data_IF_953150119613
#
_entry.id   IF_953150119613
#
_cell.length_a   1.000
_cell.length_b   1.000
_cell.length_c   1.000
_cell.angle_alpha   90.00
_cell.angle_beta   90.00
_cell.angle_gamma   90.00
#
_symmetry.space_group_name_H-M   'P 1'
#
loop_
_entity.id
_entity.type
_entity.pdbx_description
1 polymer ?
#
# COMPACT_ATOMS: atom_id res chain seq x y z
N UNK A 1 -4.25 4.64 25.48
CA UNK A 1 -3.87 3.71 24.34
C UNK A 1 -2.40 4.80 23.68
N UNK A 2 -1.26 4.07 23.31
CA UNK A 2 0.20 4.43 23.01
C UNK A 2 -0.02 5.12 21.41
N UNK A 3 0.83 5.82 21.23
CA UNK A 3 1.40 6.35 20.06
C UNK A 3 1.90 4.67 19.41
N UNK A 4 2.53 3.79 19.68
CA UNK A 4 3.08 2.79 19.00
C UNK A 4 2.51 2.02 18.34
N UNK A 5 1.36 1.75 19.60
CA UNK A 5 -0.08 0.79 19.34
C UNK A 5 -0.60 1.21 18.32
N UNK A 6 -0.84 2.64 17.57
CA UNK A 6 -1.33 2.76 16.53
C UNK A 6 -0.87 2.64 15.84
N UNK A 7 0.69 3.15 15.66
CA UNK A 7 1.71 2.72 14.55
C UNK A 7 1.59 1.59 14.33
N UNK A 8 2.07 0.40 14.91
CA UNK A 8 1.80 -1.24 15.03
C UNK A 8 0.57 -1.63 14.37
N UNK A 9 -0.18 -0.83 14.83
CA UNK A 9 -2.09 -1.16 13.91
C UNK A 9 -2.46 -0.69 12.74
N UNK A 10 -1.27 0.45 12.74
CA UNK A 10 -1.47 1.16 11.28
C UNK A 10 -0.42 -0.29 10.37
N UNK A 11 0.48 -0.72 10.38
CA UNK A 11 1.58 -1.38 9.91
C UNK A 11 0.95 -2.44 9.69
N UNK A 12 -0.11 -3.35 10.57
CA UNK A 12 -0.81 -4.37 10.35
C UNK A 12 -1.60 -4.40 9.45
N UNK A 13 -2.31 -3.10 9.66
CA UNK A 13 -3.40 -3.12 8.61
C UNK A 13 -2.74 -3.26 6.64
N UNK A 14 -1.95 -2.23 6.97
CA UNK A 14 -1.05 -2.20 5.46
C UNK A 14 -0.76 -3.58 5.16
N UNK A 15 -0.11 -4.28 6.35
CA UNK A 15 0.66 -6.08 5.38
C UNK A 15 -1.10 -6.50 5.02
N UNK A 16 -2.11 -6.43 5.93
CA UNK A 16 -3.58 -7.43 5.79
C UNK A 16 -3.88 -6.52 3.97
N UNK A 17 -3.43 -5.64 3.72
CA UNK A 17 -4.08 -4.99 2.76
C UNK A 17 -3.36 -5.83 1.26
N UNK A 18 -1.87 -6.05 1.82
CA UNK A 18 -0.96 -6.73 0.93
C UNK A 18 -1.68 -8.43 0.55
N UNK A 19 -1.87 -8.97 1.98
CA UNK A 19 -1.90 -10.72 1.91
C UNK A 19 -3.56 -10.85 1.74
N UNK A 20 -4.44 -9.32 1.69
CA UNK A 20 -5.80 -9.87 0.92
C UNK A 20 -5.56 -9.67 -0.86
N UNK A 21 -5.01 -8.90 -0.91
CA UNK A 21 -4.73 -8.43 -2.67
C UNK A 21 -4.24 -10.16 -3.17
N UNK A 22 -3.82 -10.85 -2.31
CA UNK A 22 -2.67 -11.98 -3.47
C UNK A 22 -3.81 -13.00 -2.67
N UNK A 23 -4.72 -13.36 -2.03
CA UNK A 23 -5.57 -14.22 -1.37
C UNK A 23 -6.63 -14.81 -1.83
N UNK A 24 -7.34 -15.65 -2.85
CA UNK A 24 -8.69 -15.96 -2.98
C UNK A 24 -9.69 -15.84 -2.07
N UNK A 25 -10.73 -15.27 -2.60
CA UNK A 25 -11.64 -14.97 -1.97
C UNK A 25 -12.38 -15.94 -0.96
N UNK A 26 -12.86 -15.85 -0.28
CA UNK A 26 -13.61 -17.56 1.28
C UNK A 26 -12.48 -18.06 1.84
N UNK A 27 -10.82 -17.16 1.58
CA UNK A 27 -9.55 -18.54 1.66
C UNK A 27 -9.60 -18.58 3.52
N UNK A 28 -8.70 -19.14 3.87
CA UNK A 28 -8.55 -18.81 5.46
C UNK A 28 -7.92 -17.42 5.91
N UNK A 29 -7.36 -16.95 4.77
CA UNK A 29 -6.56 -15.41 5.02
C UNK A 29 -8.21 -14.40 5.37
N UNK A 30 -9.18 -14.58 4.62
CA UNK A 30 -10.50 -13.60 5.32
C UNK A 30 -10.94 -13.97 6.50
N UNK A 31 -10.91 -14.88 6.98
CA UNK A 31 -11.30 -15.55 8.59
C UNK A 31 -10.09 -15.14 9.45
N UNK A 32 -9.04 -14.83 8.94
CA UNK A 32 -8.00 -14.92 9.98
C UNK A 32 -7.81 -13.08 9.94
N UNK A 33 -8.21 -12.61 8.64
CA UNK A 33 -8.54 -11.22 8.70
C UNK A 33 -9.71 -9.99 9.73
N UNK A 34 -10.39 -11.19 9.87
CA UNK A 34 -11.46 -10.79 10.83
C UNK A 34 -11.24 -10.71 11.88
N UNK A 35 -10.60 -12.22 12.22
CA UNK A 35 -10.40 -12.19 13.80
C UNK A 35 -9.53 -11.04 14.68
N UNK A 36 -8.56 -10.67 13.31
CA UNK A 36 -7.27 -9.50 13.61
C UNK A 36 -7.95 -8.30 13.73
N UNK A 37 -9.42 -7.86 12.98
CA UNK A 37 -10.63 -6.68 12.88
C UNK A 37 -10.70 -6.56 14.46
N UNK A 38 -11.59 -8.20 15.06
CA UNK A 38 -12.50 -8.27 15.87
C UNK A 38 -11.58 -8.50 17.56
N UNK A 39 -9.84 -8.17 16.89
CA UNK A 39 -9.25 -8.55 18.10
C UNK A 39 -9.03 -7.14 19.08
N UNK A 40 -8.98 -5.82 18.86
CA UNK A 40 -8.70 -4.49 19.24
C UNK A 40 -9.53 -3.73 18.36
N UNK A 41 -10.26 -2.79 18.99
CA UNK A 41 -10.61 -1.42 18.44
C UNK A 41 -9.97 -0.86 17.56
N UNK A 42 -8.70 -0.91 17.84
CA UNK A 42 -7.55 -0.01 17.21
C UNK A 42 -7.04 -0.65 15.78
N UNK A 43 -7.25 -1.88 15.80
CA UNK A 43 -7.01 -2.57 14.42
C UNK A 43 -8.13 -2.22 13.11
N UNK A 44 -9.48 -1.94 13.68
CA UNK A 44 -10.63 -1.35 13.06
C UNK A 44 -10.42 0.11 12.18
N UNK A 45 -9.96 0.94 13.56
CA UNK A 45 -9.82 2.12 13.47
C UNK A 45 -8.32 2.57 12.13
N UNK A 46 -7.41 1.33 12.29
CA UNK A 46 -6.20 1.79 11.70
C UNK A 46 -6.86 0.88 10.14
N UNK A 47 -7.40 -0.10 10.55
CA UNK A 47 -7.63 -0.35 9.00
C UNK A 47 -8.38 0.77 8.12
N UNK A 48 -9.80 1.34 8.95
CA UNK A 48 -10.15 2.76 8.28
C UNK A 48 -9.27 3.88 7.76
N UNK A 49 -8.41 4.11 8.91
CA UNK A 49 -7.42 5.43 8.12
C UNK A 49 -6.79 5.20 7.05
N UNK A 50 -6.31 3.58 6.86
CA UNK A 50 -5.52 3.00 5.48
C UNK A 50 -6.64 3.41 4.51
N UNK A 51 -7.73 3.29 4.81
CA UNK A 51 -8.68 3.01 2.98
C UNK A 51 -8.71 4.79 3.26
N UNK A 52 -8.93 5.42 4.29
CA UNK A 52 -9.26 6.48 3.97
C UNK A 52 -8.20 7.56 3.23
N UNK A 53 -6.52 6.66 3.24
CA UNK A 53 -5.84 7.70 3.08
C UNK A 53 -5.41 6.97 1.48
N UNK A 54 -6.20 5.97 1.11
CA UNK A 54 -6.03 5.39 0.17
C UNK A 54 -6.88 5.62 -0.99
N UNK A 55 -8.59 6.34 -0.69
CA UNK A 55 -9.54 6.87 -1.10
C UNK A 55 -9.37 7.55 -2.07
N UNK A 56 -8.90 8.86 -1.51
CA UNK A 56 -8.30 10.00 -2.14
C UNK A 56 -7.04 9.76 -3.66
N UNK A 57 -6.39 9.28 -3.89
CA UNK A 57 -5.35 8.34 -5.08
C UNK A 57 -6.55 7.82 -5.63
N UNK A 58 -7.50 6.64 -4.94
CA UNK A 58 -8.42 6.15 -5.99
C UNK A 58 -8.98 6.79 -6.73
N UNK A 59 -9.89 7.88 -6.07
CA UNK A 59 -10.73 8.60 -7.24
C UNK A 59 -10.32 9.12 -7.61
N UNK A 60 -8.35 9.94 -7.82
CA UNK A 60 -8.11 10.69 -8.77
C UNK A 60 -8.16 9.61 -9.88
N UNK A 61 -7.47 8.50 -9.81
CA UNK A 61 -7.31 7.49 -10.92
C UNK A 61 -8.81 7.36 -11.37
N UNK A 62 -10.00 7.21 -10.79
CA UNK A 62 -11.11 6.60 -11.31
C UNK A 62 -11.96 7.58 -12.36
N UNK A 63 -11.42 9.16 -11.77
CA UNK A 63 -12.00 10.12 -12.30
C UNK A 63 -10.97 10.48 -13.83
N UNK A 64 -9.24 9.76 -14.08
CA UNK A 64 -8.92 9.81 -14.99
C UNK A 64 -9.46 8.85 -15.75
N UNK A 65 -9.79 8.07 -15.33
CA UNK A 65 -10.36 6.76 -16.33
C UNK A 65 -11.66 7.22 -16.90
N UNK A 66 -12.67 7.79 -16.09
CA UNK A 66 -13.97 8.49 -17.07
C UNK A 66 -13.71 9.29 -18.03
N UNK A 67 -12.81 10.07 -17.75
CA UNK A 67 -12.18 11.12 -18.72
C UNK A 67 -11.57 10.53 -19.86
N UNK A 68 -10.42 9.13 -19.79
CA UNK A 68 -10.15 8.46 -20.98
C UNK A 68 -10.19 6.65 -20.68
N UNK A 69 -11.43 6.30 -21.01
CA UNK A 69 -11.52 5.39 -20.63
C UNK A 69 -10.57 3.78 -21.37
N UNK A 70 -10.27 2.95 -20.90
CA UNK A 70 -9.13 1.88 -21.36
C UNK A 70 -7.67 2.60 -21.13
N UNK A 71 -7.38 3.68 -20.43
CA UNK A 71 -6.03 4.35 -20.31
C UNK A 71 -5.23 3.96 -19.18
N UNK A 72 -6.14 3.59 -18.06
CA UNK A 72 -5.07 3.22 -16.97
C UNK A 72 -4.90 1.82 -16.81
N UNK A 73 -5.91 0.80 -17.85
CA UNK A 73 -5.46 -0.31 -18.08
C UNK A 73 -4.17 -0.77 -19.00
N UNK A 74 -4.14 0.22 -20.45
CA UNK A 74 -2.97 0.25 -20.97
C UNK A 74 -1.86 0.51 -20.10
N UNK A 75 -1.61 1.78 -19.58
CA UNK A 75 -0.93 2.09 -18.86
C UNK A 75 -0.61 0.60 -17.86
N UNK A 76 -1.82 0.65 -16.88
CA UNK A 76 -0.97 -1.25 -15.49
C UNK A 76 -0.48 -2.12 -16.05
N UNK A 77 -0.88 -1.91 -17.62
CA UNK A 77 -0.25 -3.15 -18.41
C UNK A 77 0.82 -3.24 -18.64
N UNK A 78 1.59 -2.17 -18.89
CA UNK A 78 2.73 -1.62 -19.07
C UNK A 78 3.85 -1.61 -17.83
N UNK A 79 3.03 -1.19 -16.64
CA UNK A 79 3.93 -1.43 -15.60
C UNK A 79 4.09 -3.08 -14.95
N UNK A 80 3.23 -3.48 -15.53
CA UNK A 80 3.32 -4.90 -15.02
C UNK A 80 4.13 -5.67 -16.15
N UNK A 81 4.79 -5.46 -17.11
CA UNK A 81 5.68 -6.01 -18.12
C UNK A 81 6.73 -5.48 -18.01
N UNK A 82 7.03 -4.70 -17.24
CA UNK A 82 7.99 -3.89 -16.63
C UNK A 82 8.68 -5.59 -16.12
N UNK A 83 10.44 -5.83 -16.70
CA UNK A 83 10.91 -6.56 -15.50
C UNK A 83 10.90 -6.75 -14.48
N UNK A 84 10.53 -7.16 -13.32
CA UNK A 84 10.60 -7.02 -11.93
C UNK A 84 12.76 -7.02 -11.62
N UNK A 85 12.81 -5.99 -11.06
CA UNK A 85 14.54 -6.24 -10.45
C UNK A 85 14.57 -7.22 -9.49
N UNK A 86 14.01 -8.22 -10.06
CA UNK A 86 13.87 -9.45 -8.90
C UNK A 86 15.49 -10.51 -9.08
N UNK A 87 16.56 -9.93 -8.89
CA UNK A 87 17.71 -10.80 -8.27
C UNK A 87 18.29 -11.74 -9.62
N UNK A 88 19.04 -10.79 -10.61
CA UNK A 88 19.91 -11.09 -11.46
C UNK A 88 21.29 -11.14 -10.28
N UNK A 89 21.35 -11.77 -9.58
CA UNK A 89 22.96 -12.27 -9.07
C UNK A 89 23.45 -12.25 -11.02
N UNK A 90 23.90 -11.09 -11.03
CA UNK A 90 24.99 -11.22 -12.25
C UNK A 90 26.11 -10.05 -11.70
N UNK A 91 26.97 -10.48 -11.16
CA UNK A 91 28.17 -10.18 -11.44
C UNK A 91 28.69 -8.94 -12.98
N UNK A 92 28.79 -7.83 -12.57
CA UNK A 92 29.12 -7.24 -13.91
C UNK A 92 28.56 -5.71 -14.08
N UNK A 93 29.13 -4.82 -13.49
CA UNK A 93 29.15 -3.34 -15.13
C UNK A 93 27.48 -2.60 -14.90
N UNK A 94 28.01 -1.42 -14.01
CA UNK A 94 27.40 -0.02 -14.18
C UNK A 94 26.30 0.01 -14.52
N UNK A 95 24.87 0.11 -13.58
CA UNK A 95 24.58 1.76 -13.72
C UNK A 95 23.93 2.13 -12.34
N UNK A 96 24.50 2.45 -11.41
CA UNK A 96 24.10 3.49 -10.33
C UNK A 96 22.89 4.23 -10.76
N UNK A 97 21.90 4.33 -10.57
CA UNK A 97 21.02 5.59 -11.07
C UNK A 97 19.85 5.29 -9.61
N UNK A 98 20.27 6.08 -8.70
CA UNK A 98 19.67 7.62 -7.56
C UNK A 98 18.18 7.17 -7.55
N UNK A 99 17.59 6.70 -6.77
CA UNK A 99 16.25 6.80 -6.37
C UNK A 99 16.74 7.51 -4.70
N UNK A 100 16.21 8.66 -5.19
CA UNK A 100 16.62 9.93 -3.80
C UNK A 100 15.62 9.91 -2.77
N UNK A 101 16.34 10.48 -1.58
CA UNK A 101 15.68 10.82 -0.17
C UNK A 101 14.13 11.39 -0.61
N UNK A 102 13.27 10.63 0.21
CA UNK A 102 12.41 11.26 0.88
C UNK A 102 12.91 10.70 2.70
N UNK A 103 13.24 11.73 3.08
CA UNK A 103 13.38 11.74 4.89
C UNK A 103 13.18 12.87 4.88
N UNK A 104 12.69 13.51 6.19
CA UNK A 104 12.16 14.85 6.76
C UNK A 104 11.69 15.89 6.37
N UNK A 105 10.49 16.23 6.94
CA UNK A 105 9.90 17.39 6.43
C UNK A 105 8.58 17.62 7.29
N UNK A 106 8.38 16.70 8.34
CA UNK A 106 7.05 17.53 9.41
C UNK A 106 7.78 17.36 10.60
N UNK A 107 8.43 18.60 10.85
CA UNK A 107 8.04 19.08 11.88
C UNK A 107 7.82 20.77 12.26
N UNK A 108 6.85 21.64 11.97
CA UNK A 108 6.94 23.18 13.07
C UNK A 108 5.61 23.58 12.76
N UNK A 109 4.58 23.13 13.68
CA UNK A 109 3.98 24.50 13.83
C UNK A 109 3.74 23.94 15.70
N UNK A 110 3.05 24.86 16.31
CA UNK A 110 3.31 25.15 17.66
C UNK A 110 4.27 25.62 18.52
N UNK A 111 4.63 26.91 18.77
CA UNK A 111 3.90 27.93 19.02
C UNK A 111 4.99 28.76 19.41
#
# INVERSE_FOLDING_TARGET
MSARQADEANRAAVDWLLRLESAQAGSAGQQAFERWLNADPEHAHAWQRVNTLLSTPLSALQEAERRSPGQLKVASDSLRSLPSPSRRRAVGGGLALLLGLVTAGVTQRIT
#
